data_IF_368206209851
#
_entry.id   IF_368206209851
#
_cell.length_a   1.000
_cell.length_b   1.000
_cell.length_c   1.000
_cell.angle_alpha   90.00
_cell.angle_beta   90.00
_cell.angle_gamma   90.00
#
_symmetry.space_group_name_H-M   'P 1'
#
loop_
_entity.id
_entity.type
_entity.pdbx_description
1 polymer ?
#
# COMPACT_ATOMS: atom_id res chain seq x y z
N UNK A 1 19.50 9.64 17.69
CA UNK A 1 21.00 9.80 17.48
C UNK A 1 21.46 8.66 18.59
N UNK A 2 21.89 7.57 18.16
CA UNK A 2 22.52 6.58 19.30
C UNK A 2 23.46 7.45 19.82
N UNK A 3 23.11 7.00 21.27
CA UNK A 3 24.50 7.45 22.10
C UNK A 3 25.90 6.57 22.21
N UNK A 4 26.90 7.29 22.16
CA UNK A 4 28.23 6.84 22.05
C UNK A 4 28.32 5.69 22.96
N UNK A 5 27.93 5.54 24.21
CA UNK A 5 28.16 4.65 25.12
C UNK A 5 27.26 3.37 24.84
N UNK A 6 26.56 3.66 24.39
CA UNK A 6 25.56 2.25 23.80
C UNK A 6 25.87 1.08 22.64
N UNK A 7 26.77 2.50 21.51
CA UNK A 7 27.27 2.32 20.32
C UNK A 7 28.48 0.97 20.56
N UNK A 8 29.18 1.50 21.59
CA UNK A 8 31.10 1.04 21.99
C UNK A 8 30.33 -0.37 22.57
N UNK A 9 29.57 -0.27 23.16
CA UNK A 9 29.45 -1.56 24.57
C UNK A 9 28.80 -2.91 23.49
N UNK A 10 29.47 -4.20 24.30
CA UNK A 10 28.73 -5.42 23.93
C UNK A 10 27.50 -5.92 24.17
N UNK A 11 26.88 -6.49 23.05
CA UNK A 11 25.54 -6.40 22.66
C UNK A 11 24.64 -6.94 24.25
N UNK A 12 25.50 -8.36 25.25
CA UNK A 12 25.49 -9.03 26.13
C UNK A 12 25.29 -8.56 27.57
N UNK A 13 25.82 -7.35 27.15
CA UNK A 13 26.16 -6.19 28.49
C UNK A 13 25.06 -5.50 28.98
N UNK A 14 23.84 -5.20 27.96
CA UNK A 14 22.85 -4.33 27.56
C UNK A 14 22.17 -4.61 29.04
N UNK A 15 21.59 -3.72 29.79
CA UNK A 15 20.50 -3.18 30.48
C UNK A 15 19.40 -3.33 29.08
N UNK A 16 18.29 -4.29 30.08
CA UNK A 16 16.59 -3.97 29.58
C UNK A 16 16.63 -2.44 29.53
N UNK A 17 16.66 -1.08 29.64
CA UNK A 17 16.82 0.53 29.90
C UNK A 17 17.28 0.31 28.24
N UNK A 18 18.67 0.15 28.60
CA UNK A 18 19.44 0.43 27.04
C UNK A 18 19.27 -0.49 25.78
N UNK A 19 18.58 -1.29 26.09
CA UNK A 19 17.76 -1.92 24.95
C UNK A 19 17.06 -1.32 24.54
N UNK A 20 15.83 -0.68 25.37
CA UNK A 20 14.33 0.08 25.08
C UNK A 20 14.88 1.48 24.27
N UNK A 21 15.87 1.91 24.54
CA UNK A 21 16.58 2.69 24.28
C UNK A 21 17.08 2.98 23.06
N UNK A 22 18.07 1.81 22.43
CA UNK A 22 17.71 1.41 21.19
C UNK A 22 17.09 1.47 20.34
N UNK A 23 16.11 0.44 20.28
CA UNK A 23 14.84 0.38 20.14
C UNK A 23 13.90 1.61 19.71
N UNK A 24 13.96 2.26 20.35
CA UNK A 24 13.38 3.76 20.46
C UNK A 24 14.16 4.60 19.26
N UNK A 25 15.61 4.25 19.53
CA UNK A 25 16.25 4.99 18.45
C UNK A 25 16.23 4.63 17.07
N UNK A 26 15.97 3.45 17.06
CA UNK A 26 16.23 2.87 15.18
C UNK A 26 14.72 2.90 14.79
N UNK A 27 13.41 2.09 15.61
CA UNK A 27 12.11 2.00 15.45
C UNK A 27 11.58 3.44 15.35
N UNK A 28 11.84 4.41 15.98
CA UNK A 28 10.95 5.49 16.39
C UNK A 28 11.57 6.84 15.90
N UNK A 29 12.69 7.28 15.04
CA UNK A 29 13.24 8.51 14.72
C UNK A 29 11.67 9.64 15.06
N UNK A 30 12.44 10.31 16.14
CA UNK A 30 11.80 11.30 16.69
C UNK A 30 10.95 12.04 15.88
N UNK A 31 9.52 12.57 15.99
CA UNK A 31 7.96 13.22 15.61
C UNK A 31 8.90 14.37 15.11
N UNK A 32 9.87 14.77 14.09
CA UNK A 32 10.11 15.84 13.46
C UNK A 32 11.01 15.44 12.02
N UNK A 33 11.42 13.91 11.64
CA UNK A 33 11.42 13.52 10.64
C UNK A 33 10.57 13.67 9.43
N UNK A 34 9.80 14.37 8.79
CA UNK A 34 9.55 14.09 7.60
C UNK A 34 10.04 13.32 6.33
N UNK A 35 10.37 11.88 7.07
CA UNK A 35 9.92 10.72 5.75
C UNK A 35 9.30 10.94 5.47
N UNK A 36 8.97 10.96 3.94
CA UNK A 36 8.22 10.68 3.09
C UNK A 36 8.54 9.36 2.79
N UNK A 37 8.25 8.91 3.83
CA UNK A 37 7.84 7.26 3.54
C UNK A 37 6.41 7.23 2.33
N UNK A 38 7.00 6.92 0.70
CA UNK A 38 6.07 6.52 0.43
C UNK A 38 5.51 4.79 1.25
N UNK A 39 4.90 5.12 1.79
CA UNK A 39 4.21 4.08 2.59
C UNK A 39 3.22 3.66 1.46
N UNK A 40 3.57 2.61 0.29
CA UNK A 40 2.63 2.48 -0.32
C UNK A 40 1.87 1.14 0.55
N UNK A 41 1.35 1.74 1.50
CA UNK A 41 0.61 1.19 2.69
C UNK A 41 -0.55 0.24 1.60
N UNK A 42 -0.12 -1.12 1.10
CA UNK A 42 -0.75 -1.74 0.77
C UNK A 42 -2.22 -2.51 1.48
N UNK A 43 -2.13 -1.82 2.47
CA UNK A 43 -3.33 -1.89 3.83
C UNK A 43 -4.70 -1.32 3.17
N UNK A 44 -4.68 -0.61 2.64
CA UNK A 44 -5.52 0.14 2.62
C UNK A 44 -6.33 0.21 1.03
N UNK A 45 -5.52 -0.47 0.13
CA UNK A 45 -5.90 -0.70 -1.31
C UNK A 45 -7.17 -1.76 -0.70
N UNK A 46 -8.41 -1.18 -1.04
CA UNK A 46 -9.63 -2.22 -1.90
C UNK A 46 -9.25 -3.01 -2.90
N UNK A 47 -8.79 -3.89 -2.58
CA UNK A 47 -8.36 -4.57 -4.83
C UNK A 47 -9.77 -5.05 -4.21
N UNK A 48 -9.99 -5.16 -5.82
CA UNK A 48 -11.64 -6.24 -6.50
C UNK A 48 -10.47 -6.89 -7.63
N UNK A 49 -11.38 -8.59 -7.03
CA UNK A 49 -11.06 -9.28 -8.26
C UNK A 49 -11.59 -9.95 -9.39
N UNK A 50 -11.13 -9.90 -10.24
CA UNK A 50 -11.82 -10.50 -11.72
C UNK A 50 -13.18 -9.56 -11.98
N UNK A 51 -13.70 -9.67 -13.31
CA UNK A 51 -14.75 -9.19 -14.13
C UNK A 51 -16.00 -9.03 -12.98
N UNK A 52 -16.17 -9.74 -12.06
CA UNK A 52 -16.86 -10.28 -11.27
C UNK A 52 -17.30 -9.08 -10.19
N UNK A 53 -15.73 -9.05 -9.68
CA UNK A 53 -15.56 -7.74 -8.42
C UNK A 53 -15.97 -6.17 -9.01
N UNK A 54 -15.38 -6.13 -10.54
CA UNK A 54 -15.54 -5.02 -11.09
C UNK A 54 -17.49 -4.81 -11.36
N UNK A 55 -17.60 -5.47 -11.67
CA UNK A 55 -19.16 -5.44 -11.78
C UNK A 55 -19.99 -5.42 -10.30
N UNK A 56 -19.39 -5.53 -9.22
CA UNK A 56 -20.25 -5.57 -8.23
C UNK A 56 -19.78 -4.02 -7.72
N UNK A 57 -18.33 -3.70 -8.01
CA UNK A 57 -17.93 -2.04 -7.94
C UNK A 57 -18.62 -1.22 -8.27
N UNK A 58 -18.89 -1.23 -9.46
CA UNK A 58 -19.79 -0.92 -10.15
C UNK A 58 -21.02 -0.42 -10.06
N UNK A 59 -21.63 -1.64 -9.74
CA UNK A 59 -23.28 -1.91 -9.57
C UNK A 59 -23.98 -1.89 -10.99
N UNK A 60 -22.80 -2.63 -11.89
CA UNK A 60 -22.95 -2.72 -13.49
C UNK A 60 -23.14 -4.87 -13.73
N UNK A 61 -24.09 -4.44 -15.10
CA UNK A 61 -23.84 -5.71 -15.54
C UNK A 61 -22.53 -6.36 -15.92
N UNK A 62 -22.14 -7.32 -15.95
CA UNK A 62 -21.13 -8.16 -16.12
C UNK A 62 -20.12 -7.92 -17.69
N UNK A 63 -21.44 -7.70 -18.82
CA UNK A 63 -21.62 -7.54 -20.03
C UNK A 63 -20.86 -5.87 -20.15
N UNK A 64 -21.65 -4.92 -19.16
CA UNK A 64 -20.81 -3.53 -19.43
C UNK A 64 -19.64 -3.73 -18.61
N UNK A 65 -18.73 -4.11 -17.65
CA UNK A 65 -17.71 -4.27 -16.53
C UNK A 65 -16.86 -4.89 -17.67
N UNK A 66 -17.28 -6.30 -18.80
CA UNK A 66 -16.28 -5.96 -19.67
C UNK A 66 -15.87 -5.69 -20.95
N UNK A 67 -17.01 -5.07 -21.71
CA UNK A 67 -16.64 -3.87 -21.83
C UNK A 67 -16.11 -2.29 -21.46
N UNK A 68 -15.92 -2.02 -20.76
CA UNK A 68 -15.13 -0.78 -19.57
C UNK A 68 -13.97 -1.92 -19.93
N UNK A 69 -13.50 -3.08 -19.28
CA UNK A 69 -12.08 -3.51 -19.64
C UNK A 69 -12.09 -3.69 -20.76
N UNK A 70 -12.40 -3.86 -21.81
CA UNK A 70 -11.71 -4.16 -23.46
C UNK A 70 -11.51 -2.98 -23.50
N UNK A 71 -12.37 -1.55 -23.59
CA UNK A 71 -12.20 -0.22 -24.19
C UNK A 71 -10.90 0.81 -23.71
N UNK A 72 -10.26 -0.09 -22.59
CA UNK A 72 -8.46 0.33 -21.81
C UNK A 72 -8.73 1.29 -20.81
N UNK A 73 -10.21 1.56 -20.87
CA UNK A 73 -10.51 3.20 -19.83
C UNK A 73 -9.29 2.40 -18.62
N UNK A 74 -9.79 1.52 -17.73
CA UNK A 74 -9.61 0.91 -16.96
C UNK A 74 -8.19 0.64 -16.79
N UNK A 75 -7.07 0.98 -17.77
CA UNK A 75 -5.96 0.01 -18.27
C UNK A 75 -4.80 0.87 -16.82
N UNK A 76 -5.02 1.46 -16.19
CA UNK A 76 -4.04 1.99 -15.07
C UNK A 76 -4.03 1.69 -13.67
N UNK A 77 -5.57 1.04 -13.63
CA UNK A 77 -6.32 0.16 -12.78
C UNK A 77 -6.22 -1.38 -12.63
N UNK A 78 -5.97 -1.59 -14.02
CA UNK A 78 -5.84 -3.37 -14.04
C UNK A 78 -4.26 -3.55 -13.84
N UNK A 79 -4.08 -4.68 -12.44
CA UNK A 79 -2.81 -5.38 -12.44
C UNK A 79 -3.02 -6.76 -13.21
N UNK A 80 -2.55 -6.72 -14.11
CA UNK A 80 -3.30 -8.49 -14.45
C UNK A 80 -1.77 -9.53 -15.00
N UNK A 81 -1.50 -10.54 -14.18
CA UNK A 81 -0.93 -11.61 -14.17
C UNK A 81 -1.63 -13.21 -14.83
N UNK A 82 -1.54 -13.09 -16.03
CA UNK A 82 -2.08 -14.29 -16.76
C UNK A 82 -3.68 -14.16 -16.79
N UNK A 83 -4.08 -15.11 -16.06
CA UNK A 83 -5.80 -15.09 -16.13
C UNK A 83 -6.19 -14.54 -14.79
N UNK A 84 -5.47 -14.22 -14.00
CA UNK A 84 -5.74 -13.36 -12.77
C UNK A 84 -5.58 -12.17 -13.11
N UNK A 85 -6.59 -11.44 -12.64
CA UNK A 85 -7.07 -9.74 -12.81
C UNK A 85 -7.49 -9.22 -11.92
N UNK A 86 -6.85 -8.11 -11.24
CA UNK A 86 -6.97 -7.75 -9.77
C UNK A 86 -6.93 -6.02 -10.64
N UNK A 87 -8.23 -5.40 -10.18
CA UNK A 87 -8.70 -4.10 -9.97
C UNK A 87 -8.76 -3.27 -8.64
N UNK A 88 -7.76 -2.07 -8.55
CA UNK A 88 -7.51 -1.01 -7.83
C UNK A 88 -8.74 -0.21 -7.40
N UNK A 89 -10.14 -0.70 -6.33
CA UNK A 89 -11.28 -0.02 -6.77
C UNK A 89 -10.81 1.36 -6.60
N UNK A 90 -10.45 1.86 -5.59
CA UNK A 90 -10.27 3.50 -5.63
C UNK A 90 -9.57 4.36 -7.24
N UNK A 91 -8.48 3.76 -7.85
CA UNK A 91 -8.59 4.40 -8.78
C UNK A 91 -9.64 4.09 -10.00
N UNK A 92 -10.33 2.70 -10.39
CA UNK A 92 -11.26 2.25 -10.89
C UNK A 92 -12.59 3.91 -11.15
N UNK A 93 -12.61 4.47 -9.67
CA UNK A 93 -13.24 5.06 -9.40
C UNK A 93 -12.91 6.82 -9.56
N UNK A 94 -11.74 6.99 -9.54
CA UNK A 94 -10.84 8.01 -9.85
C UNK A 94 -11.32 8.43 -11.27
N UNK A 95 -10.56 7.10 -12.50
CA UNK A 95 -10.89 7.21 -13.87
C UNK A 95 -12.40 7.31 -14.67
N UNK A 96 -13.17 6.89 -13.67
CA UNK A 96 -14.73 6.97 -14.53
C UNK A 96 -15.39 8.55 -14.07
N UNK A 97 -14.99 8.71 -12.86
CA UNK A 97 -14.92 9.95 -12.94
C UNK A 97 -14.21 11.06 -13.88
N UNK A 98 -13.20 10.99 -14.17
CA UNK A 98 -12.45 12.25 -15.50
C UNK A 98 -12.62 11.88 -16.96
N UNK A 99 -13.49 10.79 -17.09
CA UNK A 99 -14.48 10.61 -18.27
C UNK A 99 -15.73 10.83 -18.18
N UNK A 100 -16.32 11.54 -17.50
CA UNK A 100 -17.40 12.72 -17.57
C UNK A 100 -17.19 13.76 -17.42
#
# INVERSE_FOLDING_TARGET
MIPKELRDKPFFSMTGSEIVELFNNILLPSKDATIERIERDFTHKELVHGIKGLAELLGCGRTKAQELKSSGILKEAVIQNGKKIIFDAAKVLELLKNQQ
#
